data_IF_068706752931
#
_entry.id   IF_068706752931
#
_cell.length_a   1.000
_cell.length_b   1.000
_cell.length_c   1.000
_cell.angle_alpha   90.00
_cell.angle_beta   90.00
_cell.angle_gamma   90.00
#
_symmetry.space_group_name_H-M   'P 1'
#
loop_
_entity.id
_entity.type
_entity.pdbx_description
1 polymer ?
#
# COMPACT_ATOMS: atom_id res chain seq x y z
N UNK A 1 24.94 24.92 0.39
CA UNK A 1 24.74 24.49 -1.28
C UNK A 1 24.15 22.80 -1.23
N UNK A 2 22.83 23.04 -0.76
CA UNK A 2 21.77 22.01 -1.51
C UNK A 2 21.83 21.68 -2.79
N UNK A 3 22.52 20.60 -3.61
CA UNK A 3 22.19 20.36 -4.96
C UNK A 3 21.18 19.38 -5.50
N UNK A 4 20.15 20.58 -6.19
CA UNK A 4 19.34 19.62 -7.15
C UNK A 4 18.36 18.95 -6.43
N UNK A 5 17.54 19.60 -5.58
CA UNK A 5 15.74 18.40 -4.84
C UNK A 5 15.04 18.73 -5.75
N UNK A 6 14.83 18.42 -7.14
CA UNK A 6 13.57 18.16 -8.08
C UNK A 6 14.25 18.23 -9.51
N UNK A 7 14.80 17.24 -10.17
CA UNK A 7 14.66 16.95 -12.16
C UNK A 7 14.64 15.67 -12.49
N UNK A 8 15.31 14.80 -11.91
CA UNK A 8 14.95 13.66 -12.47
C UNK A 8 14.57 12.40 -11.92
N UNK A 9 13.39 12.59 -11.26
CA UNK A 9 12.99 10.83 -11.21
C UNK A 9 13.50 9.63 -11.80
N UNK A 10 14.68 8.55 -11.54
CA UNK A 10 15.54 7.69 -12.27
C UNK A 10 13.84 7.21 -12.91
N UNK A 11 14.74 6.62 -13.87
CA UNK A 11 13.77 5.76 -14.87
C UNK A 11 13.06 4.86 -13.97
N UNK A 12 13.55 4.21 -13.47
CA UNK A 12 13.03 3.13 -12.00
C UNK A 12 12.02 3.68 -11.13
N UNK A 13 12.25 5.00 -10.76
CA UNK A 13 11.35 5.66 -9.75
C UNK A 13 10.25 5.95 -10.47
N UNK A 14 10.59 6.70 -11.94
CA UNK A 14 9.20 6.64 -13.01
C UNK A 14 8.41 5.35 -13.09
N UNK A 15 8.91 4.25 -13.18
CA UNK A 15 7.86 3.50 -13.63
C UNK A 15 7.33 2.59 -12.32
N UNK A 16 7.98 3.05 -11.22
CA UNK A 16 7.18 2.69 -9.84
C UNK A 16 6.27 3.47 -9.44
N UNK A 17 6.49 4.84 -9.78
CA UNK A 17 5.26 5.88 -9.21
C UNK A 17 4.12 6.04 -11.06
N UNK A 18 4.22 5.18 -12.13
CA UNK A 18 3.73 4.72 -13.21
C UNK A 18 2.37 3.54 -12.72
N UNK A 19 2.99 2.36 -12.30
CA UNK A 19 2.24 1.46 -11.28
C UNK A 19 1.70 2.03 -10.71
N UNK A 20 2.79 2.90 -9.44
CA UNK A 20 0.87 3.24 -8.16
C UNK A 20 -0.35 4.34 -8.58
N UNK A 21 0.33 4.55 -10.16
CA UNK A 21 -0.85 5.79 -10.77
C UNK A 21 -1.89 4.76 -11.16
N UNK A 22 -1.77 3.82 -11.67
CA UNK A 22 -2.18 2.59 -12.35
C UNK A 22 -3.17 2.03 -11.36
N UNK A 23 -2.42 1.63 -9.97
CA UNK A 23 -3.33 0.75 -8.84
C UNK A 23 -4.35 2.02 -8.52
N UNK A 24 -3.94 3.15 -8.16
CA UNK A 24 -5.08 4.18 -7.85
C UNK A 24 -5.77 3.98 -8.83
N UNK A 25 -6.30 4.44 -10.37
CA UNK A 25 -7.25 3.49 -11.13
C UNK A 25 -8.02 2.51 -10.92
N UNK A 26 -7.29 1.31 -10.63
CA UNK A 26 -7.78 0.31 -10.01
C UNK A 26 -8.49 0.23 -8.93
N UNK A 27 -8.24 1.00 -8.54
CA UNK A 27 -8.94 1.35 -6.27
C UNK A 27 -10.02 2.15 -7.26
N UNK A 28 -9.84 3.13 -7.81
CA UNK A 28 -11.11 4.09 -7.89
C UNK A 28 -12.03 3.49 -8.72
N UNK A 29 -11.83 2.42 -9.86
CA UNK A 29 -12.80 1.68 -10.21
C UNK A 29 -13.39 0.48 -9.16
N UNK A 30 -12.57 -0.39 -8.51
CA UNK A 30 -12.98 -1.12 -7.69
C UNK A 30 -14.28 -0.30 -6.13
N UNK A 31 -13.73 0.75 -5.81
CA UNK A 31 -14.07 0.95 -4.74
C UNK A 31 -14.68 2.39 -5.20
N UNK A 32 -14.87 3.37 -5.73
CA UNK A 32 -15.29 4.65 -6.00
C UNK A 32 -16.71 5.11 -5.82
N UNK A 33 -17.48 4.18 -5.24
CA UNK A 33 -18.73 4.48 -4.81
C UNK A 33 -19.27 4.69 -4.08
N UNK A 34 -17.73 4.98 -2.52
CA UNK A 34 -17.92 5.70 -1.82
C UNK A 34 -17.05 6.42 -1.19
N UNK A 35 -17.28 8.00 -0.07
CA UNK A 35 -16.50 9.09 -0.37
C UNK A 35 -15.76 8.97 0.39
N UNK A 36 -15.26 7.35 1.67
CA UNK A 36 -14.54 7.13 2.77
C UNK A 36 -13.73 6.37 1.77
N UNK A 37 -13.83 5.80 1.07
CA UNK A 37 -12.61 4.99 -0.41
C UNK A 37 -12.36 5.55 -1.26
N UNK A 38 -12.26 6.66 -1.57
CA UNK A 38 -12.11 7.73 -2.36
C UNK A 38 -11.28 8.34 -1.82
N UNK A 39 -11.21 8.85 -0.28
CA UNK A 39 -10.25 9.73 0.06
C UNK A 39 -9.49 8.61 0.84
N UNK A 40 -9.29 7.27 1.48
CA UNK A 40 -8.55 7.11 1.33
C UNK A 40 -7.52 5.85 0.68
N UNK A 41 -8.15 6.05 -0.35
CA UNK A 41 -7.27 5.31 -1.74
C UNK A 41 -6.11 6.94 -2.08
N UNK A 42 -6.62 8.03 -2.23
CA UNK A 42 -5.87 9.42 -1.77
C UNK A 42 -5.11 9.53 -1.15
N UNK A 43 -5.63 9.44 0.36
CA UNK A 43 -4.36 9.52 1.47
C UNK A 43 -3.19 8.63 1.20
N UNK A 44 -3.57 7.03 1.29
CA UNK A 44 -2.39 6.18 0.65
C UNK A 44 -1.78 6.44 -0.84
N UNK A 45 -2.38 7.22 -1.79
CA UNK A 45 -1.24 7.08 -2.39
C UNK A 45 -0.39 8.10 -2.48
N UNK A 46 -0.43 9.08 -1.68
CA UNK A 46 0.35 10.11 -1.35
C UNK A 46 1.61 9.89 -0.13
N UNK A 47 0.63 8.81 0.48
CA UNK A 47 1.89 8.17 1.82
C UNK A 47 2.87 7.30 1.05
N UNK A 48 2.19 6.14 -0.10
CA UNK A 48 3.05 5.37 -0.66
C UNK A 48 3.99 5.93 -1.96
N UNK A 49 3.44 7.59 -2.50
CA UNK A 49 3.98 7.99 -3.33
C UNK A 49 5.37 9.13 -2.42
N UNK A 50 5.15 9.41 -1.49
CA UNK A 50 6.35 10.17 0.04
C UNK A 50 6.86 9.15 0.21
N UNK A 51 6.70 7.72 0.21
CA UNK A 51 7.56 6.62 1.00
C UNK A 51 8.14 6.12 -0.63
N UNK A 52 8.15 5.90 -1.40
CA UNK A 52 8.87 5.40 -2.65
C UNK A 52 10.08 6.64 -2.87
N UNK A 53 9.62 7.72 -3.11
CA UNK A 53 10.18 9.40 -2.90
C UNK A 53 11.22 9.04 -1.96
N UNK A 54 11.14 8.90 -0.87
CA UNK A 54 11.87 8.95 0.62
C UNK A 54 13.02 8.00 0.47
N UNK A 55 12.54 6.84 -0.40
CA UNK A 55 13.23 5.68 -0.86
C UNK A 55 14.22 5.72 -1.79
N UNK A 56 14.41 6.52 -2.88
CA UNK A 56 14.38 6.43 -4.55
C UNK A 56 15.52 6.00 -4.59
N UNK A 57 17.02 6.13 -3.63
CA UNK A 57 18.22 5.61 -4.32
C UNK A 57 18.24 4.45 -3.61
N UNK A 58 17.67 3.38 -2.82
CA UNK A 58 17.53 2.24 -2.18
C UNK A 58 16.66 1.22 -3.31
N UNK A 59 15.53 1.90 -3.79
CA UNK A 59 14.98 1.26 -4.94
C UNK A 59 14.90 1.42 -6.12
N UNK A 60 16.18 2.28 -6.50
CA UNK A 60 16.62 2.52 -7.64
C UNK A 60 18.00 1.29 -8.16
N UNK A 61 18.46 0.93 -6.81
CA UNK A 61 19.38 -0.02 -6.59
C UNK A 61 19.34 -1.23 -6.56
N UNK A 62 17.99 -1.60 -6.04
CA UNK A 62 17.21 -2.63 -5.95
C UNK A 62 16.65 -3.13 -7.45
N UNK A 63 16.08 -2.60 -7.70
CA UNK A 63 15.54 -2.19 -8.99
C UNK A 63 16.71 -2.79 -10.53
N UNK A 64 17.68 -2.09 -10.11
CA UNK A 64 18.73 -2.25 -11.35
C UNK A 64 19.61 -3.39 -11.25
N UNK A 65 19.24 -3.62 -9.92
CA UNK A 65 20.32 -5.16 -9.03
C UNK A 65 19.30 -6.54 -9.56
N UNK A 66 17.72 -6.10 -10.12
CA UNK A 66 17.32 -7.11 -10.51
C UNK A 66 16.34 -7.93 -9.11
N UNK A 67 16.96 -7.17 -8.09
CA UNK A 67 16.17 -7.70 -6.74
C UNK A 67 15.18 -8.21 -6.57
N UNK A 68 13.99 -6.90 -7.26
CA UNK A 68 12.82 -6.50 -6.99
C UNK A 68 12.41 -5.72 -8.51
N UNK A 69 11.37 -6.08 -8.79
CA UNK A 69 10.08 -5.54 -9.49
C UNK A 69 9.47 -4.38 -9.42
N UNK A 70 9.62 -2.79 -10.14
CA UNK A 70 8.87 -1.88 -9.71
C UNK A 70 7.59 -1.78 -8.67
N UNK A 71 6.54 -2.85 -9.60
CA UNK A 71 5.57 -3.31 -9.40
C UNK A 71 5.89 -4.17 -8.12
N UNK A 72 6.33 -4.84 -7.79
CA UNK A 72 6.73 -5.72 -6.16
C UNK A 72 6.90 -4.39 -5.03
N UNK A 73 7.89 -3.15 -5.83
CA UNK A 73 8.02 -2.06 -4.47
C UNK A 73 6.94 -1.74 -4.06
N UNK A 74 6.05 -0.88 -5.23
CA UNK A 74 4.63 -0.49 -4.82
C UNK A 74 3.80 -1.35 -4.33
N UNK A 75 3.93 -2.42 -4.51
CA UNK A 75 2.66 -3.55 -3.64
C UNK A 75 2.98 -3.46 -2.00
N UNK A 76 4.69 -3.59 -1.68
CA UNK A 76 4.97 -3.47 -0.61
C UNK A 76 4.88 -2.73 0.11
N UNK A 77 5.05 -1.20 -1.01
CA UNK A 77 4.52 0.23 -0.28
C UNK A 77 3.10 0.21 0.27
N UNK A 78 2.12 -0.14 -0.32
CA UNK A 78 0.55 -0.41 -0.15
C UNK A 78 0.56 -0.89 1.24
N UNK A 79 1.04 -2.67 0.73
CA UNK A 79 0.83 -3.46 2.27
C UNK A 79 1.61 -2.87 3.34
N UNK A 80 2.58 -1.84 3.29
CA UNK A 80 2.98 -1.63 4.63
C UNK A 80 2.11 -0.57 5.23
N UNK A 81 1.73 0.52 4.53
CA UNK A 81 0.78 1.80 4.77
C UNK A 81 -0.59 0.95 5.29
N UNK A 82 -1.40 0.54 4.00
CA UNK A 82 -2.44 -0.10 4.62
C UNK A 82 -2.75 -0.67 5.89
N UNK A 83 -1.81 -1.72 6.53
CA UNK A 83 -1.70 -2.38 7.39
C UNK A 83 -1.53 -1.99 8.59
N UNK A 84 -0.21 -0.40 8.66
CA UNK A 84 0.15 0.41 9.67
C UNK A 84 -1.43 1.15 10.02
N UNK A 85 -2.17 1.67 9.07
CA UNK A 85 -3.33 1.96 9.15
C UNK A 85 -4.58 1.19 10.15
N UNK A 86 -4.75 -0.11 9.26
CA UNK A 86 -5.63 -0.76 10.16
C UNK A 86 -5.58 -1.24 11.14
N UNK A 87 -3.58 -1.70 11.68
CA UNK A 87 -3.73 -1.92 12.98
C UNK A 87 -3.76 -0.60 13.88
N UNK A 88 -4.21 0.79 13.16
CA UNK A 88 -4.37 1.98 14.41
C UNK A 88 -5.18 1.66 15.09
N UNK A 89 -4.74 2.50 16.58
CA UNK A 89 -6.07 2.82 17.47
C UNK A 89 -6.68 3.68 16.95
N UNK A 90 -5.98 4.69 15.76
CA UNK A 90 -6.82 6.06 15.21
C UNK A 90 -8.29 5.46 14.45
N UNK A 91 -8.27 4.07 13.98
CA UNK A 91 -9.73 3.30 13.04
C UNK A 91 -10.06 2.49 13.84
N UNK A 92 -10.33 2.67 14.70
CA UNK A 92 -10.68 1.77 16.13
C UNK A 92 -12.36 2.43 16.85
N UNK A 93 -13.70 2.46 16.81
CA UNK A 93 -14.16 2.44 17.36
C UNK A 93 -14.28 2.22 19.24
N UNK A 94 -13.79 0.72 19.49
CA UNK A 94 -13.61 0.12 20.32
C UNK A 94 -12.51 -0.97 19.95
N UNK A 95 -12.26 -1.84 21.46
CA UNK A 95 -11.29 -2.72 20.65
C UNK A 95 -12.33 -4.09 20.29
N UNK A 96 -11.19 -4.56 18.99
CA UNK A 96 -11.49 -4.78 18.03
C UNK A 96 -12.49 -4.49 17.06
N UNK A 97 -13.11 -3.29 17.10
CA UNK A 97 -14.17 -2.78 16.26
C UNK A 97 -13.16 -1.61 15.57
N UNK A 98 -13.41 -1.66 14.11
CA UNK A 98 -12.85 -0.98 13.24
C UNK A 98 -14.17 0.20 12.95
N UNK A 99 -13.54 1.44 12.86
CA UNK A 99 -14.49 2.09 12.19
C UNK A 99 -14.95 2.37 10.66
N UNK A 100 -15.63 2.89 9.84
CA UNK A 100 -15.66 2.60 8.49
C UNK A 100 -14.54 2.88 7.58
N UNK A 101 -13.70 3.95 8.32
CA UNK A 101 -12.89 4.36 7.99
C UNK A 101 -11.85 3.42 7.67
N UNK A 102 -11.66 2.41 8.93
CA UNK A 102 -10.90 1.75 9.69
C UNK A 102 -10.74 0.16 8.61
N UNK A 103 -12.50 0.29 8.04
CA UNK A 103 -13.02 -0.80 7.24
C UNK A 103 -12.52 -0.98 5.84
N UNK A 104 -12.52 0.58 5.20
CA UNK A 104 -11.92 0.89 4.34
C UNK A 104 -10.86 0.46 3.62
N UNK A 105 -9.64 0.59 5.16
CA UNK A 105 -8.60 0.17 5.11
C UNK A 105 -8.02 -1.11 5.18
N UNK A 106 -9.24 -2.07 5.62
CA UNK A 106 -9.00 -3.42 5.77
C UNK A 106 -9.43 -4.17 4.13
N UNK A 107 -10.29 -3.59 3.81
CA UNK A 107 -10.88 -3.95 2.62
C UNK A 107 -9.30 -3.35 1.69
N UNK A 108 -8.67 -2.66 1.43
CA UNK A 108 -7.76 -1.92 0.98
C UNK A 108 -6.45 -3.16 1.00
N UNK A 109 -6.53 -3.50 2.13
CA UNK A 109 -5.43 -4.53 2.58
C UNK A 109 -5.43 -6.11 1.97
N UNK A 110 -7.07 -6.21 2.17
CA UNK A 110 -7.46 -7.37 1.21
C UNK A 110 -6.65 -7.43 -0.53
N UNK A 111 -7.44 -6.10 -0.98
CA UNK A 111 -7.12 -5.57 -2.35
C UNK A 111 -5.58 -5.76 -2.48
N UNK A 112 -4.52 -5.37 -1.76
CA UNK A 112 -3.16 -5.91 -2.16
C UNK A 112 -2.99 -6.67 -2.14
N UNK A 113 -3.33 -7.83 -1.05
CA UNK A 113 -2.91 -9.29 -0.95
C UNK A 113 -3.62 -9.90 -1.88
N UNK A 114 -4.46 -9.31 -2.42
CA UNK A 114 -4.92 -10.14 -3.53
C UNK A 114 -4.16 -9.87 -5.32
N UNK A 115 -3.67 -8.61 -5.11
CA UNK A 115 -2.80 -8.35 -6.23
C UNK A 115 -1.57 -8.98 -5.87
N UNK A 116 -0.83 -9.51 -4.57
CA UNK A 116 0.28 -10.28 -4.81
C UNK A 116 0.30 -11.73 -4.96
N UNK A 117 -1.03 -11.86 -5.08
CA UNK A 117 -1.67 -13.36 -5.40
C UNK A 117 -1.69 -13.44 -7.03
N UNK A 118 -2.32 -12.54 -7.26
CA UNK A 118 -2.35 -12.40 -8.73
C UNK A 118 -0.95 -12.47 -9.54
N UNK A 119 0.25 -11.97 -8.78
CA UNK A 119 1.28 -11.75 -9.13
C UNK A 119 1.98 -12.51 -9.08
N UNK A 120 1.75 -14.18 -8.21
CA UNK A 120 2.58 -15.49 -7.76
C UNK A 120 3.27 -15.55 -6.85
N UNK A 121 3.25 -13.96 -6.11
CA UNK A 121 3.98 -13.87 -5.09
C UNK A 121 4.05 -14.13 -4.13
N UNK A 122 2.66 -14.72 -3.42
CA UNK A 122 2.12 -15.07 -2.24
C UNK A 122 1.11 -16.50 -2.52
N UNK A 123 0.55 -16.93 -1.76
CA UNK A 123 -0.16 -18.28 -2.55
C UNK A 123 -1.43 -17.95 -1.81
N UNK A 124 -2.76 -18.51 -1.65
CA UNK A 124 -3.84 -18.57 -1.49
C UNK A 124 -3.87 -18.62 0.01
N UNK A 125 -3.03 -19.84 0.21
CA UNK A 125 -2.84 -19.53 1.68
C UNK A 125 -2.28 -19.39 2.63
N UNK A 126 -1.21 -18.47 2.36
CA UNK A 126 -0.49 -17.39 2.80
C UNK A 126 -1.12 -15.93 2.96
N UNK A 127 -2.08 -15.75 2.10
CA UNK A 127 -2.72 -14.48 1.61
C UNK A 127 -4.04 -14.55 2.81
N UNK A 128 -4.39 -15.78 2.99
CA UNK A 128 -5.58 -15.91 4.05
C UNK A 128 -5.07 -15.93 5.81
N UNK A 129 -3.82 -16.66 6.19
CA UNK A 129 -3.08 -16.36 6.83
C UNK A 129 -3.11 -14.90 7.15
N UNK A 130 -2.26 -14.08 6.24
CA UNK A 130 -2.20 -12.64 6.56
C UNK A 130 -3.70 -11.78 6.90
N UNK A 131 -4.26 -12.25 6.26
CA UNK A 131 -5.86 -11.81 6.39
C UNK A 131 -6.08 -12.08 8.53
N UNK A 132 -6.11 -13.18 8.33
CA UNK A 132 -6.17 -13.43 9.56
C UNK A 132 -5.24 -12.94 11.00
N UNK A 133 -4.17 -12.91 10.85
CA UNK A 133 -3.17 -12.38 11.53
C UNK A 133 -4.04 -10.76 11.77
N UNK A 134 -3.54 -10.03 10.47
CA UNK A 134 -4.13 -8.40 10.86
C UNK A 134 -5.55 -8.47 11.57
N UNK A 135 -6.84 -9.96 11.05
CA UNK A 135 -7.39 -9.85 11.89
C UNK A 135 -7.91 -9.86 13.56
N UNK A 136 -6.44 -10.68 13.94
CA UNK A 136 -6.18 -10.84 15.36
C UNK A 136 -5.42 -9.48 15.95
N UNK A 137 -4.44 -8.54 15.16
CA UNK A 137 -4.39 -7.81 15.90
C UNK A 137 -5.23 -7.05 15.97
N UNK A 138 -5.81 -6.45 14.87
CA UNK A 138 -7.25 -5.92 15.19
C UNK A 138 -7.54 -5.87 16.58
N UNK A 139 -8.04 -7.48 16.86
CA UNK A 139 -8.85 -8.05 18.10
C UNK A 139 -8.28 -7.42 19.03
N UNK A 140 -6.94 -6.79 19.07
CA UNK A 140 -5.95 -6.99 20.30
C UNK A 140 -6.20 -5.44 20.38
N UNK A 141 -6.28 -4.35 19.54
CA UNK A 141 -5.99 -2.89 19.74
C UNK A 141 -7.15 -3.01 19.73
N UNK A 142 -7.69 -1.47 20.77
CA UNK A 142 -8.45 -0.76 20.88
C UNK A 142 -8.32 -0.18 22.30
#
# INVERSE_FOLDING_TARGET
MGFFSNLFATKEIKEVLSVLDTFRSDISQSFGKSLEASSVADKLYDECRKQVLSQSDKITESIRNGSVSARRVCLNAMKKNVEQNVVSGENHIYRGVLSDWGRVYFDFYKWVLLKFKEDGIITEGIMREEIRSVEDDVKEVG
#
